data_IF_999872086423
#
_entry.id   IF_999872086423
#
_cell.length_a   1.000
_cell.length_b   1.000
_cell.length_c   1.000
_cell.angle_alpha   90.00
_cell.angle_beta   90.00
_cell.angle_gamma   90.00
#
_symmetry.space_group_name_H-M   'P 1'
#
loop_
_entity.id
_entity.type
_entity.pdbx_description
1 polymer ?
#
# COMPACT_ATOMS: atom_id res chain seq x y z
N UNK A 1 -4.37 16.19 -4.40
CA UNK A 1 -3.60 15.71 -3.49
C UNK A 1 -2.24 16.04 -3.55
N UNK A 2 -1.89 16.08 -5.51
CA UNK A 2 0.04 16.73 -5.46
C UNK A 2 0.06 18.25 -4.84
N UNK A 3 -1.04 18.92 -5.07
CA UNK A 3 -0.83 20.42 -5.06
C UNK A 3 -1.01 20.18 -3.07
N UNK A 4 -1.70 19.38 -2.23
CA UNK A 4 -1.63 19.73 -1.25
C UNK A 4 -0.46 19.16 -0.24
N UNK A 5 0.56 17.69 -1.34
CA UNK A 5 1.30 17.83 -0.44
C UNK A 5 2.55 18.62 -0.95
N UNK A 6 2.58 19.30 -1.81
CA UNK A 6 3.55 20.23 -2.20
C UNK A 6 3.49 21.71 -0.65
N UNK A 7 2.38 22.47 -0.24
CA UNK A 7 1.59 23.39 0.76
C UNK A 7 2.52 22.65 1.78
N UNK A 8 1.63 21.46 2.21
CA UNK A 8 2.13 20.55 3.69
C UNK A 8 4.05 20.87 3.60
N UNK A 9 4.55 20.61 2.31
CA UNK A 9 6.36 20.49 2.48
C UNK A 9 6.57 21.86 2.65
N UNK A 10 6.08 22.78 1.85
CA UNK A 10 6.21 24.20 2.14
C UNK A 10 6.34 24.53 3.47
N UNK A 11 5.30 24.48 4.11
CA UNK A 11 4.67 25.06 5.82
C UNK A 11 5.81 23.82 6.66
N UNK A 12 5.76 22.73 6.43
CA UNK A 12 6.54 21.61 7.45
C UNK A 12 7.30 20.79 6.60
N UNK A 13 8.45 21.00 5.97
CA UNK A 13 9.60 20.48 5.59
C UNK A 13 9.92 19.35 6.29
N UNK A 14 9.92 19.18 7.28
CA UNK A 14 10.43 17.99 8.20
C UNK A 14 9.57 16.95 7.94
N UNK A 15 8.26 16.72 7.86
CA UNK A 15 7.18 16.62 8.10
C UNK A 15 7.42 14.96 6.93
N UNK A 16 7.64 13.78 7.30
CA UNK A 16 7.24 12.17 6.44
C UNK A 16 5.78 12.34 5.93
N UNK A 17 5.39 12.63 4.47
CA UNK A 17 4.11 12.45 4.01
C UNK A 17 4.44 11.30 3.03
N UNK A 18 3.44 10.32 3.32
CA UNK A 18 3.16 9.12 2.63
C UNK A 18 1.65 9.36 1.80
N UNK A 19 1.92 9.71 0.72
CA UNK A 19 0.79 9.33 -0.81
C UNK A 19 0.14 8.33 -0.91
N UNK A 20 -1.29 8.13 -1.03
CA UNK A 20 -2.09 7.45 -1.37
C UNK A 20 -2.54 7.11 -2.72
N UNK A 21 -1.50 6.04 -3.72
CA UNK A 21 -2.76 5.81 -4.39
C UNK A 21 -3.73 4.89 -5.05
N UNK A 22 -4.42 5.31 -5.81
CA UNK A 22 -5.63 4.65 -5.86
C UNK A 22 -6.21 4.13 -6.98
N UNK A 23 -4.88 2.96 -7.22
CA UNK A 23 -5.34 2.32 -8.84
C UNK A 23 -6.89 2.76 -9.33
N UNK A 24 -8.26 2.33 -8.90
CA UNK A 24 -9.63 2.42 -8.95
C UNK A 24 -9.57 3.44 -9.16
N UNK A 25 -9.30 5.03 -8.29
CA UNK A 25 -10.14 6.21 -8.52
C UNK A 25 -9.14 6.58 -9.55
N UNK A 26 -7.88 6.37 -9.40
CA UNK A 26 -6.97 6.61 -10.77
C UNK A 26 -6.82 5.98 -12.19
N UNK A 27 -8.09 5.24 -12.05
CA UNK A 27 -7.98 4.19 -13.44
C UNK A 27 -8.61 5.20 -14.74
N UNK A 28 -7.62 4.81 -15.71
CA UNK A 28 -7.92 5.99 -16.81
C UNK A 28 -8.37 4.86 -18.02
N UNK A 29 -9.63 4.56 -18.02
CA UNK A 29 -10.17 3.34 -19.32
C UNK A 29 -9.49 2.18 -19.67
N UNK A 30 -8.10 2.25 -20.02
CA UNK A 30 -7.01 0.85 -19.82
C UNK A 30 -6.54 0.96 -19.06
N UNK A 31 -5.65 -0.27 -18.90
CA UNK A 31 -4.22 -0.47 -18.27
C UNK A 31 -3.21 0.47 -18.04
N UNK A 32 -3.22 0.46 -19.95
CA UNK A 32 -1.20 1.12 -20.26
C UNK A 32 -1.82 2.45 -19.29
N UNK A 33 -2.74 3.62 -19.80
CA UNK A 33 -3.00 4.39 -19.13
C UNK A 33 -2.98 5.23 -17.52
N UNK A 34 -3.16 4.05 -17.20
CA UNK A 34 -3.49 3.92 -15.33
C UNK A 34 -1.93 3.64 -15.41
N UNK A 35 -0.76 2.71 -15.33
CA UNK A 35 0.20 2.23 -15.68
C UNK A 35 0.91 3.37 -15.82
N UNK A 36 1.05 4.42 -17.00
CA UNK A 36 1.58 5.50 -17.02
C UNK A 36 1.50 6.82 -16.24
N UNK A 37 0.18 6.74 -15.63
CA UNK A 37 -0.43 7.32 -14.48
C UNK A 37 0.28 7.35 -13.04
N UNK A 38 0.29 6.10 -12.67
CA UNK A 38 0.98 5.59 -11.58
C UNK A 38 2.26 6.05 -11.84
N UNK A 39 2.99 5.35 -13.05
CA UNK A 39 4.72 6.21 -12.78
C UNK A 39 5.05 7.31 -13.11
N UNK A 40 4.05 8.67 -13.47
CA UNK A 40 4.08 10.35 -13.40
C UNK A 40 3.82 10.19 -12.08
N UNK A 41 2.94 9.91 -10.98
CA UNK A 41 2.68 10.33 -10.27
C UNK A 41 3.77 10.03 -8.91
N UNK A 42 4.38 8.65 -8.87
CA UNK A 42 5.80 8.24 -8.30
C UNK A 42 6.93 9.39 -8.88
N UNK A 43 7.36 9.64 -9.87
CA UNK A 43 8.40 10.58 -10.19
C UNK A 43 7.95 11.87 -9.32
N UNK A 44 6.56 12.95 -9.44
CA UNK A 44 6.20 13.63 -8.88
C UNK A 44 6.28 13.74 -7.50
N UNK A 45 5.78 12.34 -6.38
CA UNK A 45 5.86 12.08 -5.39
C UNK A 45 7.30 12.24 -4.79
N UNK A 46 8.21 11.25 -5.29
CA UNK A 46 9.34 11.39 -5.08
C UNK A 46 10.37 13.11 -5.02
N UNK A 47 10.01 13.85 -6.78
CA UNK A 47 10.45 15.33 -6.44
C UNK A 47 9.97 16.42 -5.58
N UNK A 48 8.56 15.86 -5.00
CA UNK A 48 8.46 16.41 -3.21
C UNK A 48 9.08 16.39 -2.31
N UNK A 49 9.69 14.96 -2.23
CA UNK A 49 10.77 14.41 -1.46
C UNK A 49 9.86 13.60 -0.18
N UNK A 50 8.91 13.39 -1.25
CA UNK A 50 8.37 11.72 -0.11
C UNK A 50 9.38 10.36 -0.85
N UNK A 51 9.33 9.93 0.75
CA UNK A 51 10.14 8.39 0.80
C UNK A 51 9.69 7.40 0.26
N UNK A 52 8.09 7.28 0.18
CA UNK A 52 7.13 6.55 0.28
C UNK A 52 5.78 6.34 0.03
N UNK A 53 5.12 5.55 -0.98
CA UNK A 53 3.58 5.65 -1.39
C UNK A 53 3.02 4.36 -0.90
N UNK A 54 1.79 4.40 -0.88
CA UNK A 54 1.05 3.62 -0.19
C UNK A 54 -0.38 3.34 -1.32
N UNK A 55 0.24 1.97 -1.66
CA UNK A 55 -0.57 1.47 -3.27
C UNK A 55 -1.93 0.72 -2.64
N UNK A 56 -3.33 1.36 -3.00
CA UNK A 56 -4.21 -0.07 -2.51
C UNK A 56 -4.81 0.23 -4.26
N UNK A 57 -5.55 -0.88 -4.40
CA UNK A 57 -6.21 -1.21 -5.43
C UNK A 57 -7.47 -0.72 -5.79
N UNK A 58 -8.24 -0.28 -4.29
CA UNK A 58 -9.90 0.34 -4.31
C UNK A 58 -10.65 -1.15 -3.91
N UNK A 59 -12.01 -1.39 -3.44
CA UNK A 59 -12.69 -1.86 -3.08
C UNK A 59 -13.96 -2.45 -4.67
N UNK A 60 -13.41 -2.31 -5.97
CA UNK A 60 -14.72 -2.67 -6.69
C UNK A 60 -13.43 -4.32 -7.37
N UNK A 61 -14.45 -5.13 -7.51
CA UNK A 61 -14.00 -6.44 -7.87
C UNK A 61 -13.28 -6.95 -9.27
N UNK A 62 -13.53 -5.82 -10.19
CA UNK A 62 -13.05 -6.10 -11.41
C UNK A 62 -12.15 -5.05 -11.90
N UNK A 63 -10.82 -4.51 -11.31
CA UNK A 63 -10.09 -3.95 -12.56
C UNK A 63 -8.97 -5.09 -13.12
N UNK A 64 -8.43 -4.92 -14.49
CA UNK A 64 -7.59 -5.36 -14.90
C UNK A 64 -5.75 -5.11 -14.17
N UNK A 65 -6.06 -4.25 -14.13
CA UNK A 65 -4.91 -3.52 -13.47
C UNK A 65 -5.32 -3.45 -11.97
N UNK A 66 -4.53 -4.08 -11.00
CA UNK A 66 -4.58 -4.13 -9.34
C UNK A 66 -3.25 -3.60 -8.71
N UNK A 67 -2.93 -4.07 -7.40
CA UNK A 67 -2.12 -3.26 -6.78
C UNK A 67 -0.56 -4.59 -6.81
N UNK A 68 -1.24 -6.12 -6.97
CA UNK A 68 -0.32 -7.45 -7.68
C UNK A 68 0.66 -6.88 -9.03
N UNK A 69 -0.64 -6.47 -9.50
CA UNK A 69 -0.32 -6.32 -10.92
C UNK A 69 0.76 -4.75 -11.19
N UNK A 70 0.73 -3.93 -10.41
CA UNK A 70 1.40 -2.65 -10.04
C UNK A 70 2.85 -3.06 -9.88
N UNK A 71 3.03 -3.62 -8.65
CA UNK A 71 3.92 -4.37 -8.44
C UNK A 71 4.73 -5.21 -8.58
N UNK A 72 4.61 -6.12 -9.71
CA UNK A 72 5.22 -6.85 -10.81
C UNK A 72 5.69 -5.70 -11.77
N UNK A 73 4.85 -4.66 -12.63
CA UNK A 73 5.39 -4.16 -13.12
C UNK A 73 6.46 -3.14 -12.82
N UNK A 74 6.39 -2.73 -11.73
CA UNK A 74 7.43 -1.60 -11.17
C UNK A 74 8.69 -2.72 -10.70
N UNK A 75 9.23 -3.94 -10.79
CA UNK A 75 10.00 -4.87 -10.62
C UNK A 75 11.09 -4.97 -11.52
N UNK A 76 10.08 -4.85 -12.67
CA UNK A 76 11.11 -4.76 -14.09
C UNK A 76 11.37 -3.16 -14.57
N UNK A 77 10.60 -2.16 -13.69
CA UNK A 77 10.76 -1.19 -14.77
C UNK A 77 12.10 0.12 -14.11
N UNK A 78 13.24 -0.11 -14.93
CA UNK A 78 14.64 0.60 -15.03
C UNK A 78 14.84 2.18 -13.62
N UNK A 79 13.61 2.98 -13.97
CA UNK A 79 13.34 3.79 -13.04
C UNK A 79 13.16 3.94 -11.80
N UNK A 80 11.93 2.54 -11.79
CA UNK A 80 11.80 2.71 -10.12
C UNK A 80 12.89 2.17 -9.38
N UNK A 81 13.82 1.08 -10.24
CA UNK A 81 14.87 0.41 -9.50
C UNK A 81 15.73 0.96 -8.88
N UNK A 82 16.09 2.31 -9.58
CA UNK A 82 16.95 3.37 -9.74
C UNK A 82 16.51 4.41 -8.25
N UNK A 83 15.19 4.42 -7.87
CA UNK A 83 14.73 5.30 -6.94
C UNK A 83 14.30 4.96 -5.45
N UNK A 84 14.56 5.94 -4.75
CA UNK A 84 15.00 5.42 -3.35
C UNK A 84 13.69 6.09 -2.94
N UNK A 85 12.45 5.08 -3.34
CA UNK A 85 10.93 5.55 -2.95
C UNK A 85 10.61 3.64 -2.35
N UNK A 86 9.65 3.73 -1.35
CA UNK A 86 9.26 2.52 -1.23
C UNK A 86 7.67 2.31 -1.52
N UNK A 87 7.57 1.26 -1.39
CA UNK A 87 5.83 1.11 -1.64
C UNK A 87 5.39 0.23 -0.12
N UNK A 88 4.21 1.20 0.42
CA UNK A 88 3.42 0.49 1.34
C UNK A 88 2.55 -0.24 0.50
N UNK A 89 1.83 -1.59 1.07
CA UNK A 89 0.29 -2.11 0.93
C UNK A 89 -0.34 -2.17 2.07
N UNK A 90 -2.20 -2.25 1.25
CA UNK A 90 -2.94 -2.11 2.49
C UNK A 90 -3.50 -3.48 2.56
N UNK A 91 -3.70 -3.77 3.49
CA UNK A 91 -4.15 -5.36 4.25
C UNK A 91 -5.68 -5.18 5.32
N UNK A 92 -6.26 -5.86 5.19
CA UNK A 92 -7.53 -5.98 5.58
C UNK A 92 -7.70 -7.18 6.56
N UNK A 93 -7.42 -7.36 7.99
CA UNK A 93 -7.89 -8.15 8.72
C UNK A 93 -9.24 -7.91 9.39
N UNK A 94 -10.02 -7.63 8.59
CA UNK A 94 -11.88 -7.48 9.19
C UNK A 94 -12.51 -7.75 7.90
N UNK A 95 -12.01 -8.72 6.84
CA UNK A 95 -12.68 -8.93 5.82
C UNK A 95 -13.60 -10.22 6.58
N UNK A 96 -14.52 -10.62 6.26
CA UNK A 96 -15.33 -12.07 6.02
C UNK A 96 -14.86 -13.53 5.90
N UNK A 97 -14.54 -14.30 6.94
CA UNK A 97 -13.78 -15.35 6.66
C UNK A 97 -13.44 -16.10 5.27
N UNK A 98 -14.74 -16.10 4.48
CA UNK A 98 -15.21 -16.07 2.80
C UNK A 98 -14.32 -15.37 2.03
N UNK A 99 -13.66 -14.25 2.45
CA UNK A 99 -12.85 -13.38 1.67
C UNK A 99 -11.46 -13.38 1.90
N UNK A 100 -10.97 -14.23 3.53
CA UNK A 100 -10.16 -13.39 3.95
C UNK A 100 -8.63 -14.66 3.60
N UNK A 101 -8.86 -15.98 2.88
CA UNK A 101 -8.12 -16.24 2.11
C UNK A 101 -7.45 -15.97 1.03
N UNK A 102 -8.59 -15.39 0.10
CA UNK A 102 -8.04 -14.40 -0.66
C UNK A 102 -6.74 -13.00 -0.53
N UNK A 103 -8.02 -12.20 0.53
CA UNK A 103 -6.80 -11.62 0.63
C UNK A 103 -5.49 -11.92 1.37
N UNK A 104 -5.79 -13.10 1.90
CA UNK A 104 -4.10 -13.69 2.19
C UNK A 104 -3.33 -13.48 1.17
N UNK A 105 -4.12 -14.58 0.45
CA UNK A 105 -2.95 -14.71 -1.01
C UNK A 105 -2.97 -13.68 -1.47
N UNK A 106 -3.57 -12.60 -1.73
CA UNK A 106 -3.40 -11.11 -2.76
C UNK A 106 -1.93 -10.56 -1.85
N UNK A 107 -2.20 -10.61 -0.23
CA UNK A 107 -0.90 -10.12 0.51
C UNK A 107 0.75 -10.82 0.34
N UNK A 108 0.41 -12.20 0.28
CA UNK A 108 1.29 -12.79 -0.31
C UNK A 108 1.89 -12.87 -1.96
N UNK A 109 1.29 -12.66 -2.56
CA UNK A 109 1.83 -12.36 -3.61
C UNK A 109 2.12 -10.48 -3.63
N UNK A 110 1.96 -9.77 -3.52
CA UNK A 110 2.60 -8.37 -2.91
C UNK A 110 4.07 -8.43 -2.52
N UNK A 111 3.81 -9.35 -1.34
CA UNK A 111 5.70 -9.82 -0.55
C UNK A 111 6.25 -10.32 -1.43
N UNK A 112 6.02 -11.22 -2.03
CA UNK A 112 6.82 -11.85 -3.46
C UNK A 112 7.06 -10.85 -4.34
N UNK A 113 6.80 -9.82 -4.86
CA UNK A 113 7.57 -9.03 -5.65
C UNK A 113 8.82 -8.49 -5.05
N UNK A 114 9.10 -8.53 -3.43
CA UNK A 114 10.12 -7.81 -2.88
C UNK A 114 10.22 -6.46 -2.88
N UNK A 115 8.72 -5.94 -3.51
CA UNK A 115 9.23 -4.07 -3.19
C UNK A 115 8.26 -3.30 -1.95
N UNK A 116 7.60 -4.84 -1.37
CA UNK A 116 7.17 -4.14 -0.49
C UNK A 116 7.83 -3.54 1.03
N UNK A 117 7.72 -2.12 1.24
CA UNK A 117 8.44 -1.97 2.72
C UNK A 117 7.49 -1.57 3.53
N UNK A 118 6.40 -1.59 3.82
CA UNK A 118 5.13 -1.44 5.30
C UNK A 118 3.57 -2.20 4.40
N UNK A 119 2.94 -2.69 5.70
CA UNK A 119 1.87 -3.10 5.46
C UNK A 119 0.80 -2.26 6.74
N UNK A 120 0.07 -1.56 6.05
CA UNK A 120 -0.77 -0.63 6.62
C UNK A 120 -2.60 -1.29 6.61
N UNK A 121 -2.79 -1.77 8.25
CA UNK A 121 -3.54 -2.71 8.66
C UNK A 121 -4.97 -1.42 8.60
N UNK A 122 -5.65 -2.24 7.56
CA UNK A 122 -7.56 -1.45 7.49
C UNK A 122 -7.58 -1.37 9.18
N UNK A 123 -8.80 -0.08 9.21
CA UNK A 123 -9.18 0.18 10.20
C UNK A 123 -10.74 -0.82 10.85
N UNK A 124 -10.89 -1.27 11.81
CA UNK A 124 -11.70 -1.87 11.98
C UNK A 124 -12.20 -2.26 13.92
N UNK A 125 -13.33 -2.54 14.51
CA UNK A 125 -13.22 -2.71 15.65
C UNK A 125 -13.42 -4.28 16.24
N UNK A 126 -13.00 -5.12 15.89
CA UNK A 126 -13.20 -6.43 16.23
C UNK A 126 -11.59 -6.95 16.70
N UNK A 127 -11.30 -6.63 18.01
CA UNK A 127 -10.10 -6.85 18.50
C UNK A 127 -10.12 -8.56 18.36
N UNK A 128 -10.62 -9.14 18.66
CA UNK A 128 -10.53 -10.33 18.79
C UNK A 128 -10.05 -10.86 17.58
N UNK A 129 -11.17 -10.71 16.40
CA UNK A 129 -10.76 -11.13 14.98
C UNK A 129 -9.14 -10.77 14.36
N UNK A 130 -9.02 -9.01 14.71
CA UNK A 130 -7.44 -8.46 14.44
C UNK A 130 -6.56 -9.61 14.95
N UNK A 131 -6.44 -9.88 16.79
CA UNK A 131 -5.79 -10.71 17.10
C UNK A 131 -5.22 -11.63 16.88
N UNK A 132 -5.95 -12.62 16.15
CA UNK A 132 -6.01 -14.05 15.34
C UNK A 132 -5.40 -13.83 14.10
N UNK A 133 -5.99 -12.76 13.47
CA UNK A 133 -5.36 -12.82 12.05
C UNK A 133 -3.81 -12.16 11.84
N UNK A 134 -3.65 -10.91 13.24
CA UNK A 134 -2.33 -10.58 13.31
C UNK A 134 -1.18 -12.01 13.79
N UNK A 135 -1.72 -13.01 14.28
CA UNK A 135 -0.89 -14.40 14.00
C UNK A 135 -0.79 -15.01 13.04
N UNK A 136 -1.44 -14.70 11.83
CA UNK A 136 -1.41 -15.38 10.55
C UNK A 136 -0.43 -14.01 9.28
N UNK A 137 -0.64 -13.13 9.89
CA UNK A 137 0.43 -11.74 9.59
C UNK A 137 2.07 -12.08 9.50
N UNK A 138 2.12 -12.42 11.02
CA UNK A 138 3.07 -12.50 11.58
C UNK A 138 4.13 -14.14 11.19
N UNK A 139 3.06 -15.06 10.91
CA UNK A 139 3.72 -16.50 10.44
C UNK A 139 3.88 -15.66 8.56
N UNK A 140 3.23 -15.50 7.67
CA UNK A 140 3.49 -15.22 6.60
C UNK A 140 4.99 -14.21 6.45
N UNK A 141 5.18 -13.19 7.78
CA UNK A 141 6.34 -12.68 7.23
C UNK A 141 7.20 -13.40 7.80
N UNK A 142 7.51 -14.51 8.42
CA UNK A 142 8.62 -14.69 9.21
C UNK A 142 8.76 -15.87 7.99
N UNK A 143 7.93 -16.32 6.97
CA UNK A 143 8.20 -17.17 5.69
C UNK A 143 8.83 -16.12 4.63
N UNK A 144 8.47 -15.17 4.24
CA UNK A 144 8.84 -14.23 3.29
C UNK A 144 10.52 -13.16 3.95
N UNK A 145 10.78 -13.12 4.89
CA UNK A 145 11.94 -12.77 5.79
C UNK A 145 12.97 -14.12 5.28
N UNK A 146 12.87 -15.42 5.39
CA UNK A 146 13.51 -16.04 4.64
C UNK A 146 13.97 -16.29 3.52
N UNK A 147 13.20 -15.71 2.44
CA UNK A 147 13.24 -15.81 1.13
C UNK A 147 13.61 -14.75 0.44
N UNK A 148 13.45 -13.18 1.25
CA UNK A 148 13.74 -12.10 0.91
C UNK A 148 14.64 -11.01 1.06
N UNK A 149 15.74 -10.45 0.21
CA UNK A 149 17.23 -9.64 0.64
C UNK A 149 16.09 -8.48 1.56
N UNK A 150 15.39 -7.90 1.43
CA UNK A 150 14.48 -6.94 2.54
C UNK A 150 13.92 -7.34 3.99
N UNK A 151 15.12 -7.56 4.71
CA UNK A 151 15.04 -7.71 6.45
C UNK A 151 13.51 -7.19 7.25
N UNK A 152 13.35 -5.83 6.86
CA UNK A 152 12.46 -5.71 7.80
C UNK A 152 11.07 -4.90 6.49
N UNK A 153 10.07 -5.22 7.07
CA UNK A 153 8.41 -4.68 6.63
C UNK A 153 8.40 -4.35 7.58
N UNK A 154 7.83 -2.68 7.64
CA UNK A 154 6.90 -2.13 8.39
C UNK A 154 5.72 -2.40 8.67
N UNK A 155 4.81 -2.24 10.13
CA UNK A 155 3.43 -2.97 10.10
C UNK A 155 2.78 -1.42 10.74
N UNK A 156 1.67 -1.14 10.17
CA UNK A 156 0.96 0.67 10.56
C UNK A 156 -0.31 0.21 10.87
N UNK A 157 -0.57 0.04 12.63
CA UNK A 157 -2.13 0.42 12.53
C UNK A 157 -2.96 1.53 12.00
N UNK A 158 -4.36 1.64 12.07
CA UNK A 158 -4.84 2.77 11.68
C UNK A 158 -5.62 3.01 12.95
N UNK A 159 -5.87 4.15 13.88
CA UNK A 159 -6.77 4.26 15.10
C UNK A 159 -8.06 5.16 14.84
N UNK A 160 -8.72 5.06 14.86
CA UNK A 160 -10.63 5.86 14.62
C UNK A 160 -10.51 6.93 16.10
N UNK A 161 -10.06 8.41 16.29
CA UNK A 161 -10.52 8.94 17.13
C UNK A 161 -11.88 9.12 16.64
N UNK A 162 -13.53 8.86 17.48
CA UNK A 162 -14.79 9.13 16.95
C UNK A 162 -14.53 10.97 17.14
N UNK A 163 -15.28 11.91 16.47
CA UNK A 163 -15.63 12.90 16.89
C UNK A 163 -16.57 12.81 17.56
N UNK A 164 -17.18 14.15 18.05
CA UNK A 164 -18.53 14.19 19.30
C UNK A 164 -19.64 13.70 18.00
N UNK A 165 -19.65 13.51 17.19
CA UNK A 165 -20.57 13.33 16.36
C UNK A 165 -21.15 11.90 16.17
N UNK A 166 -20.17 11.20 16.64
CA UNK A 166 -19.97 9.92 16.40
C UNK A 166 -20.13 9.52 17.93
N UNK A 167 -20.11 10.33 19.25
CA UNK A 167 -20.79 10.01 20.48
C UNK A 167 -22.20 10.29 20.92
#
# INVERSE_FOLDING_TARGET
>A
LLESIKIIKVEFPNIDIIPHFSIQHEFKRNRINTQDSFLKFLKYVKYLGCKEVLLVSGSQKRSTFDSVSALYMLKDDPFFLNQDISIGVAFNPYLPAFLFDEEISRLENKLQSGLVSSIWIQFGTDYNLLKSRMKILSNILSMTKKNSKRSNIMIFGSILIPSKQFL
#
